data_IF_454309992289
#
_entry.id   IF_454309992289
#
_cell.length_a   1.000
_cell.length_b   1.000
_cell.length_c   1.000
_cell.angle_alpha   90.00
_cell.angle_beta   90.00
_cell.angle_gamma   90.00
#
_symmetry.space_group_name_H-M   'P 1'
#
loop_
_entity.id
_entity.type
_entity.pdbx_description
1 polymer ?
#
# COMPACT_ATOMS: atom_id res chain seq x y z
N UNK A 1 -20.98 -8.66 -26.84
CA UNK A 1 -22.62 -8.17 -25.70
C UNK A 1 -22.92 -7.30 -26.21
N UNK A 2 -22.94 -5.95 -26.63
CA UNK A 2 -23.27 -4.99 -27.38
C UNK A 2 -24.59 -5.04 -28.04
N UNK A 3 -24.36 -5.84 -28.98
CA UNK A 3 -25.40 -5.70 -30.24
C UNK A 3 -27.21 -6.40 -29.81
N UNK A 4 -26.73 -7.53 -28.81
CA UNK A 4 -28.07 -8.32 -28.13
C UNK A 4 -28.53 -7.13 -27.13
N UNK A 5 -28.17 -6.63 -27.05
CA UNK A 5 -28.71 -5.43 -25.77
C UNK A 5 -29.32 -4.30 -26.76
N UNK A 6 -29.10 -3.71 -27.40
CA UNK A 6 -29.77 -2.83 -28.45
C UNK A 6 -31.42 -3.36 -29.11
N UNK A 7 -31.80 -4.52 -29.51
CA UNK A 7 -32.35 -5.53 -29.72
C UNK A 7 -33.75 -5.50 -28.81
N UNK A 8 -33.34 -5.29 -27.44
CA UNK A 8 -34.19 -5.82 -26.30
C UNK A 8 -35.02 -4.56 -25.98
N UNK A 9 -34.26 -3.57 -25.40
CA UNK A 9 -34.86 -1.88 -25.58
C UNK A 9 -35.82 -1.92 -26.06
N UNK A 10 -35.73 -1.81 -27.55
CA UNK A 10 -36.73 -1.27 -28.69
C UNK A 10 -38.05 -2.23 -28.17
N UNK A 11 -38.07 -3.27 -27.86
CA UNK A 11 -39.66 -4.39 -27.74
C UNK A 11 -40.17 -3.42 -26.38
N UNK A 12 -39.83 -2.86 -25.51
CA UNK A 12 -40.13 -2.36 -24.43
C UNK A 12 -40.87 -0.63 -24.17
N UNK A 13 -40.41 -0.28 -25.33
CA UNK A 13 -41.11 1.24 -25.25
C UNK A 13 -41.54 1.47 -26.89
N UNK A 14 -42.58 1.23 -26.99
CA UNK A 14 -42.78 1.72 -29.01
C UNK A 14 -42.92 3.08 -28.95
N UNK A 15 -42.11 3.68 -29.80
CA UNK A 15 -41.68 4.78 -30.02
C UNK A 15 -40.56 5.72 -29.90
N UNK A 16 -39.47 5.29 -29.46
CA UNK A 16 -37.86 5.42 -29.15
C UNK A 16 -37.05 5.47 -30.66
N UNK A 17 -37.03 6.53 -31.54
CA UNK A 17 -35.92 6.52 -32.28
C UNK A 17 -34.45 6.15 -31.84
N UNK A 18 -33.40 5.36 -32.74
CA UNK A 18 -32.14 4.98 -32.64
C UNK A 18 -31.36 6.38 -31.49
N UNK A 19 -31.76 7.76 -31.87
CA UNK A 19 -31.06 8.66 -31.11
C UNK A 19 -31.68 8.62 -29.58
N UNK A 20 -32.30 8.51 -29.05
CA UNK A 20 -33.45 8.16 -27.75
C UNK A 20 -32.21 7.23 -26.88
N UNK A 21 -31.72 6.02 -27.68
CA UNK A 21 -31.26 5.20 -27.18
C UNK A 21 -29.86 5.62 -26.85
N UNK A 22 -29.13 6.17 -27.86
CA UNK A 22 -27.84 7.26 -27.18
C UNK A 22 -28.34 8.34 -26.23
N UNK A 23 -29.34 8.87 -25.99
CA UNK A 23 -29.25 9.96 -25.10
C UNK A 23 -29.21 9.26 -23.17
N UNK A 24 -30.20 7.96 -23.56
CA UNK A 24 -29.66 7.69 -21.97
C UNK A 24 -28.62 6.64 -21.40
N UNK A 25 -27.59 6.21 -22.54
CA UNK A 25 -26.49 6.22 -22.01
C UNK A 25 -25.31 7.30 -21.69
N UNK A 26 -25.65 8.47 -22.06
CA UNK A 26 -25.14 9.81 -22.22
C UNK A 26 -25.31 10.30 -20.49
N UNK A 27 -26.09 10.17 -20.10
CA UNK A 27 -26.91 10.60 -18.74
C UNK A 27 -26.40 9.36 -17.66
N UNK A 28 -25.65 8.53 -18.12
CA UNK A 28 -25.24 7.05 -17.23
C UNK A 28 -23.94 7.59 -16.88
N UNK A 29 -23.34 8.20 -17.52
CA UNK A 29 -21.66 8.37 -17.70
C UNK A 29 -21.27 9.72 -16.14
N UNK A 30 -22.42 10.59 -15.76
CA UNK A 30 -22.28 11.42 -14.93
C UNK A 30 -22.55 11.01 -13.15
N UNK A 31 -23.71 9.69 -12.81
CA UNK A 31 -23.77 9.23 -12.37
C UNK A 31 -23.73 7.92 -11.81
N UNK A 32 -22.68 7.41 -10.54
CA UNK A 32 -22.76 6.60 -10.10
C UNK A 32 -24.04 5.86 -10.21
N UNK A 33 -24.38 4.53 -10.77
CA UNK A 33 -25.87 3.85 -10.47
C UNK A 33 -26.42 3.86 -9.22
N UNK A 34 -25.92 4.23 -8.45
CA UNK A 34 -26.20 3.75 -6.86
C UNK A 34 -27.56 5.08 -6.10
N UNK A 35 -27.57 5.87 -6.88
CA UNK A 35 -28.28 7.07 -6.28
C UNK A 35 -29.70 7.22 -7.17
N UNK A 36 -29.53 7.05 -8.20
CA UNK A 36 -30.44 7.21 -9.47
C UNK A 36 -32.10 6.66 -8.74
N UNK A 37 -32.54 5.57 -7.62
CA UNK A 37 -33.18 5.11 -7.30
C UNK A 37 -33.53 6.12 -6.49
N UNK A 38 -33.24 6.94 -5.53
CA UNK A 38 -33.71 8.11 -4.89
C UNK A 38 -34.16 9.32 -5.62
N UNK A 39 -33.65 10.20 -6.25
CA UNK A 39 -34.15 11.09 -7.08
C UNK A 39 -35.69 10.94 -7.64
N UNK A 40 -35.71 9.94 -8.22
CA UNK A 40 -36.65 9.38 -9.01
C UNK A 40 -38.35 9.48 -8.42
N UNK A 41 -38.15 9.76 -6.93
CA UNK A 41 -38.61 9.49 -6.28
C UNK A 41 -39.99 11.23 -5.89
N UNK A 42 -39.32 12.23 -6.13
CA UNK A 42 -39.49 13.48 -5.56
C UNK A 42 -39.87 14.24 -7.34
N UNK A 43 -39.97 13.78 -8.20
CA UNK A 43 -40.21 14.87 -9.76
C UNK A 43 -41.91 14.17 -10.00
N UNK A 44 -43.19 14.76 -9.26
CA UNK A 44 -44.53 14.40 -10.35
C UNK A 44 -44.47 15.39 -11.67
N UNK A 45 -44.78 14.47 -12.56
CA UNK A 45 -44.82 14.90 -14.09
C UNK A 45 -45.24 16.37 -14.24
N UNK A 46 -45.82 16.70 -13.48
CA UNK A 46 -47.40 18.14 -13.68
C UNK A 46 -46.94 19.29 -13.31
N UNK A 47 -46.12 19.07 -12.59
CA UNK A 47 -45.42 20.52 -12.39
C UNK A 47 -44.11 21.33 -13.50
N UNK A 48 -43.87 20.21 -14.24
CA UNK A 48 -42.54 20.22 -15.01
C UNK A 48 -43.10 21.03 -16.21
N UNK A 49 -44.33 20.53 -16.98
CA UNK A 49 -45.51 21.25 -18.23
C UNK A 49 -45.65 22.10 -17.94
N UNK A 50 -46.16 22.92 -16.50
CA UNK A 50 -46.71 23.93 -16.47
C UNK A 50 -45.17 25.54 -17.05
N UNK A 51 -44.18 25.16 -16.73
CA UNK A 51 -43.15 26.20 -17.21
C UNK A 51 -42.63 25.85 -18.28
N UNK A 52 -43.51 25.00 -19.73
CA UNK A 52 -42.83 25.07 -21.07
C UNK A 52 -44.28 25.74 -21.57
N UNK A 53 -45.31 26.88 -20.89
CA UNK A 53 -46.09 27.45 -21.88
C UNK A 53 -46.12 28.64 -22.28
N UNK A 54 -44.54 29.31 -21.67
CA UNK A 54 -44.69 31.18 -21.73
C UNK A 54 -44.07 31.26 -23.15
N UNK A 55 -43.58 30.56 -23.95
CA UNK A 55 -42.89 31.02 -24.91
C UNK A 55 -43.36 30.38 -26.20
N UNK A 56 -44.35 31.09 -27.26
CA UNK A 56 -44.51 31.01 -28.72
C UNK A 56 -44.56 30.79 -29.65
N UNK A 57 -42.79 30.45 -29.70
CA UNK A 57 -42.46 29.95 -30.90
C UNK A 57 -41.36 28.34 -30.81
N UNK A 58 -41.53 27.66 -31.97
CA UNK A 58 -41.19 26.33 -32.04
C UNK A 58 -39.96 26.20 -31.77
N UNK A 59 -38.95 27.30 -32.54
CA UNK A 59 -37.35 27.71 -32.90
C UNK A 59 -37.18 27.92 -31.96
N UNK A 60 -37.53 29.02 -30.97
CA UNK A 60 -36.95 29.29 -30.02
C UNK A 60 -37.19 28.32 -28.64
N UNK A 61 -38.21 27.52 -28.73
CA UNK A 61 -37.91 26.10 -27.78
C UNK A 61 -37.06 25.21 -28.46
N UNK A 62 -36.95 25.15 -29.56
CA UNK A 62 -35.91 24.40 -30.00
C UNK A 62 -34.44 24.95 -29.45
N UNK A 63 -33.92 26.45 -30.19
CA UNK A 63 -32.73 26.49 -29.51
C UNK A 63 -32.56 26.68 -28.10
N UNK A 64 -33.56 27.05 -27.10
CA UNK A 64 -33.21 27.02 -25.75
C UNK A 64 -32.91 25.46 -25.03
N UNK A 65 -33.54 24.65 -25.87
CA UNK A 65 -33.55 22.93 -25.69
C UNK A 65 -32.13 22.60 -25.90
N UNK A 66 -31.95 22.99 -27.01
CA UNK A 66 -30.32 22.58 -26.95
C UNK A 66 -29.44 23.77 -26.45
N UNK A 67 -28.98 24.72 -26.45
CA UNK A 67 -28.23 25.65 -25.45
C UNK A 67 -28.23 25.04 -23.63
N UNK A 68 -30.08 24.90 -23.30
CA UNK A 68 -29.66 24.58 -21.93
C UNK A 68 -28.93 23.33 -21.79
N UNK A 69 -28.86 22.10 -22.99
CA UNK A 69 -28.85 21.17 -23.07
C UNK A 69 -27.46 20.76 -23.01
N UNK A 70 -26.55 21.96 -23.90
CA UNK A 70 -25.39 22.08 -23.65
C UNK A 70 -24.75 22.69 -23.03
N UNK A 71 -25.43 23.26 -22.21
CA UNK A 71 -24.42 24.02 -20.90
C UNK A 71 -24.90 22.76 -19.46
N UNK A 72 -24.49 21.11 -19.78
CA UNK A 72 -24.98 20.61 -18.28
C UNK A 72 -23.92 20.54 -17.85
N UNK A 73 -23.91 21.32 -16.64
CA UNK A 73 -22.40 20.95 -15.56
C UNK A 73 -22.40 19.53 -14.96
N UNK A 74 -20.95 19.68 -14.87
CA UNK A 74 -20.74 18.00 -13.58
C UNK A 74 -19.34 18.98 -12.84
N UNK A 75 -19.11 18.33 -11.57
CA UNK A 75 -18.39 18.87 -10.53
C UNK A 75 -17.95 17.98 -10.12
N UNK A 76 -17.02 17.01 -10.22
CA UNK A 76 -16.52 16.26 -9.54
C UNK A 76 -15.32 16.06 -8.74
N UNK A 77 -15.15 15.49 -7.52
CA UNK A 77 -14.93 15.26 -6.26
C UNK A 77 -13.52 13.77 -6.41
N UNK A 78 -12.39 14.03 -5.72
CA UNK A 78 -11.45 13.11 -5.57
C UNK A 78 -10.64 13.50 -4.11
N UNK A 79 -9.83 12.43 -3.66
CA UNK A 79 -9.45 12.61 -2.39
C UNK A 79 -8.42 13.49 -2.59
N UNK A 80 -7.85 14.30 -1.49
CA UNK A 80 -7.50 15.49 -1.31
C UNK A 80 -5.93 15.09 -1.29
N UNK A 81 -5.50 14.11 -0.89
CA UNK A 81 -4.20 13.26 -0.30
C UNK A 81 -4.24 11.84 -1.61
N UNK A 82 -3.08 11.26 -1.98
CA UNK A 82 -2.81 10.08 -2.64
C UNK A 82 -3.05 8.88 -1.05
N UNK A 83 -4.12 8.42 -1.43
CA UNK A 83 -3.85 6.58 -0.10
C UNK A 83 -3.24 5.36 -1.23
N UNK A 84 -2.38 5.22 -0.08
CA UNK A 84 -1.52 3.95 -0.82
C UNK A 84 -1.97 2.95 -0.52
N UNK A 85 -1.79 1.93 -1.58
CA UNK A 85 -2.66 0.79 -1.76
C UNK A 85 -2.37 0.04 -0.61
N UNK A 86 -3.23 -0.54 0.79
CA UNK A 86 -2.17 -1.62 1.75
C UNK A 86 -2.95 -2.98 1.55
N UNK A 87 -1.53 -4.24 1.12
CA UNK A 87 -1.70 -5.03 1.16
C UNK A 87 -1.73 -5.64 2.57
N UNK A 88 -2.90 -5.77 3.09
CA UNK A 88 -2.80 -6.82 3.80
C UNK A 88 -1.91 -8.20 4.54
N UNK A 89 -1.41 -8.27 5.55
CA UNK A 89 -0.43 -9.33 5.86
C UNK A 89 -1.47 -10.01 6.98
N UNK A 90 -1.01 -11.57 6.38
CA UNK A 90 -1.22 -12.72 7.53
C UNK A 90 -1.86 -12.66 8.75
N UNK A 91 -2.24 -13.42 9.25
CA UNK A 91 -2.54 -13.21 10.81
C UNK A 91 -1.41 -13.76 11.37
N UNK A 92 -0.67 -15.09 11.05
CA UNK A 92 0.09 -15.82 11.48
C UNK A 92 1.57 -15.03 10.41
N UNK A 93 2.71 -14.09 10.70
CA UNK A 93 3.61 -14.07 9.96
C UNK A 93 5.10 -14.73 10.51
N UNK A 94 6.26 -15.16 9.92
CA UNK A 94 6.82 -16.10 10.32
C UNK A 94 8.04 -15.38 9.85
N UNK A 95 8.66 -14.47 10.87
CA UNK A 95 9.71 -13.59 10.48
C UNK A 95 10.85 -14.40 10.71
N UNK A 96 11.19 -15.49 10.82
CA UNK A 96 12.42 -16.64 10.14
C UNK A 96 12.06 -17.53 9.61
N UNK A 97 12.37 -17.64 8.29
CA UNK A 97 12.83 -18.89 7.08
C UNK A 97 13.91 -19.69 7.09
N UNK A 98 15.10 -19.47 7.78
CA UNK A 98 16.06 -20.19 7.85
C UNK A 98 16.47 -20.97 8.73
N UNK A 99 16.71 -21.94 8.64
CA UNK A 99 17.31 -22.68 9.72
C UNK A 99 19.12 -22.28 10.25
N UNK A 100 18.49 -21.15 10.55
CA UNK A 100 19.40 -20.91 12.26
C UNK A 100 19.13 -22.61 12.68
N UNK A 101 19.83 -23.49 12.29
CA UNK A 101 20.30 -24.33 13.38
C UNK A 101 20.98 -23.76 14.35
N UNK A 102 20.79 -24.08 15.71
CA UNK A 102 21.77 -23.56 16.54
C UNK A 102 22.59 -23.93 16.66
N UNK A 103 23.59 -22.82 16.00
CA UNK A 103 24.78 -23.11 16.14
C UNK A 103 25.67 -22.54 17.43
N UNK A 104 25.99 -23.32 17.83
CA UNK A 104 26.84 -23.26 19.35
C UNK A 104 28.29 -22.22 19.09
N UNK A 105 28.86 -22.53 17.69
CA UNK A 105 29.84 -21.60 17.55
C UNK A 105 29.73 -20.80 15.85
N UNK A 106 30.08 -20.06 15.53
CA UNK A 106 30.42 -19.26 13.92
C UNK A 106 31.63 -18.97 13.77
N UNK A 107 32.91 -19.50 12.74
CA UNK A 107 33.74 -19.22 12.38
C UNK A 107 33.73 -18.06 11.31
N UNK A 108 32.76 -17.55 11.02
CA UNK A 108 32.05 -16.31 9.89
C UNK A 108 32.71 -16.75 8.70
N UNK A 109 32.17 -18.07 8.16
CA UNK A 109 33.26 -18.61 6.80
C UNK A 109 31.85 -19.53 6.14
N UNK A 110 31.39 -18.77 4.84
CA UNK A 110 30.58 -20.16 4.08
C UNK A 110 31.53 -20.41 3.04
N UNK A 111 31.76 -22.23 2.94
CA UNK A 111 32.29 -22.66 2.61
C UNK A 111 31.44 -24.07 1.61
N UNK A 112 31.97 -24.05 0.37
CA UNK A 112 31.41 -24.88 -0.57
C UNK A 112 31.92 -26.23 -1.01
N UNK A 113 31.35 -27.05 -1.18
CA UNK A 113 32.49 -28.16 -2.27
C UNK A 113 33.70 -27.49 -3.05
N UNK A 114 34.56 -28.20 -2.41
CA UNK A 114 36.18 -28.08 -3.66
C UNK A 114 36.21 -28.95 -4.84
N UNK A 115 35.45 -28.42 -6.25
CA UNK A 115 35.53 -29.34 -6.95
C UNK A 115 36.82 -28.13 -8.11
N UNK A 116 37.05 -29.29 -8.78
CA UNK A 116 37.85 -29.30 -9.57
C UNK A 116 37.35 -28.04 -10.95
N UNK A 117 38.20 -26.88 -11.43
CA UNK A 117 37.48 -26.33 -12.66
C UNK A 117 37.59 -26.61 -13.74
N UNK A 118 37.33 -27.84 -14.22
CA UNK A 118 37.31 -28.59 -15.15
C UNK A 118 36.09 -28.78 -15.74
N UNK A 119 35.32 -28.22 -16.98
CA UNK A 119 33.96 -28.61 -17.29
C UNK A 119 33.87 -30.38 -17.68
N UNK A 120 35.20 -30.89 -17.77
CA UNK A 120 34.93 -32.07 -19.12
C UNK A 120 34.89 -33.23 -17.80
N UNK A 121 35.57 -32.86 -16.71
CA UNK A 121 35.94 -34.16 -15.53
C UNK A 121 35.49 -33.26 -14.02
N UNK A 122 34.64 -33.59 -13.70
CA UNK A 122 34.44 -32.93 -12.22
C UNK A 122 34.51 -33.66 -11.06
N UNK A 123 36.05 -33.37 -10.11
CA UNK A 123 36.46 -34.14 -9.55
C UNK A 123 35.89 -33.40 -8.33
N UNK A 124 35.79 -33.81 -7.10
CA UNK A 124 35.75 -33.31 -5.97
C UNK A 124 37.44 -33.76 -5.02
N UNK A 125 37.86 -32.72 -4.99
CA UNK A 125 39.41 -32.36 -4.35
C UNK A 125 39.04 -32.29 -3.00
N UNK A 126 40.26 -32.59 -2.26
CA UNK A 126 40.28 -32.87 -0.67
C UNK A 126 39.99 -31.41 -0.34
N UNK A 127 39.44 -30.96 0.97
CA UNK A 127 39.14 -30.08 1.62
C UNK A 127 37.77 -29.10 1.26
N UNK A 128 37.97 -28.41 1.70
CA UNK A 128 36.16 -27.26 1.80
C UNK A 128 36.98 -25.92 1.08
N UNK A 129 36.26 -25.51 0.17
CA UNK A 129 36.67 -24.20 -0.51
C UNK A 129 35.69 -23.30 0.39
N UNK A 130 36.53 -22.03 1.05
CA UNK A 130 36.13 -21.07 1.16
C UNK A 130 35.53 -19.98 -0.08
N UNK A 131 34.41 -20.01 0.36
CA UNK A 131 33.28 -19.16 -0.98
C UNK A 131 33.41 -17.77 -0.03
N UNK A 132 33.01 -17.37 0.93
CA UNK A 132 32.69 -15.86 1.46
C UNK A 132 33.75 -16.50 2.80
N UNK A 133 34.06 -15.18 3.13
CA UNK A 133 34.44 -14.26 4.34
C UNK A 133 33.25 -13.39 5.25
N UNK A 134 33.29 -13.07 6.41
CA UNK A 134 32.66 -12.25 7.34
C UNK A 134 33.33 -11.20 7.35
N UNK A 135 33.51 -10.02 7.41
CA UNK A 135 34.22 -8.74 7.45
C UNK A 135 33.89 -8.84 8.87
N UNK A 136 35.52 -8.85 9.38
CA UNK A 136 35.44 -8.60 10.98
C UNK A 136 35.01 -9.73 12.08
N UNK A 137 34.63 -10.68 10.89
CA UNK A 137 34.50 -11.98 11.73
C UNK A 137 36.15 -12.88 12.46
N UNK A 138 35.83 -14.49 12.97
CA UNK A 138 36.72 -15.03 13.84
C UNK A 138 37.98 -15.37 12.47
N UNK A 139 37.15 -16.31 11.31
CA UNK A 139 38.50 -16.50 9.78
C UNK A 139 38.45 -15.15 9.12
N UNK A 140 38.49 -14.28 9.31
CA UNK A 140 39.07 -13.13 8.43
C UNK A 140 40.13 -12.15 9.42
N UNK A 141 39.76 -12.08 10.86
CA UNK A 141 40.78 -12.40 12.06
C UNK A 141 41.94 -13.11 11.84
N UNK A 142 41.74 -14.50 11.74
CA UNK A 142 42.78 -15.38 11.69
C UNK A 142 43.63 -15.32 9.81
N UNK A 143 42.90 -14.15 9.05
CA UNK A 143 43.32 -14.28 7.99
C UNK A 143 43.17 -14.92 6.97
N UNK A 144 42.42 -15.38 6.90
CA UNK A 144 41.34 -16.60 6.23
C UNK A 144 41.29 -15.63 5.00
N UNK A 145 40.90 -15.90 3.62
CA UNK A 145 40.73 -15.71 2.38
C UNK A 145 39.57 -15.90 1.48
N UNK A 146 38.57 -15.59 0.83
CA UNK A 146 38.00 -16.39 -0.46
C UNK A 146 38.88 -16.93 -1.43
N UNK A 147 38.37 -18.25 -1.54
CA UNK A 147 39.44 -18.55 -2.42
C UNK A 147 40.47 -19.72 -1.73
N UNK A 148 40.83 -19.89 -0.46
CA UNK A 148 41.26 -20.48 0.46
C UNK A 148 40.90 -21.52 0.53
N UNK A 149 41.35 -22.94 1.08
CA UNK A 149 40.95 -24.54 0.71
C UNK A 149 41.25 -24.94 2.23
N UNK A 150 40.13 -25.00 3.34
CA UNK A 150 40.15 -25.81 4.59
C UNK A 150 40.42 -27.45 4.67
N UNK A 151 41.45 -27.82 4.67
CA UNK A 151 41.99 -29.06 4.67
C UNK A 151 41.74 -29.88 5.96
N UNK A 152 41.89 -29.34 6.82
CA UNK A 152 41.68 -29.48 8.58
C UNK A 152 41.36 -28.53 9.30
N UNK A 153 40.19 -29.02 10.25
CA UNK A 153 40.37 -28.54 11.81
C UNK A 153 40.80 -28.99 13.03
N UNK A 154 41.61 -28.65 13.67
CA UNK A 154 42.17 -29.09 14.80
C UNK A 154 42.74 -30.76 14.03
N UNK A 155 42.21 -31.99 14.33
CA UNK A 155 43.20 -32.90 13.88
C UNK A 155 41.79 -33.78 13.24
N UNK A 156 40.67 -32.93 12.59
CA UNK A 156 39.81 -33.68 11.89
C UNK A 156 39.55 -33.34 10.31
N UNK A 157 39.87 -33.60 9.06
CA UNK A 157 39.89 -33.88 8.22
C UNK A 157 38.44 -33.23 7.63
N UNK A 158 38.36 -32.04 6.65
CA UNK A 158 37.48 -31.37 6.29
C UNK A 158 37.06 -31.77 4.74
N UNK A 159 36.81 -32.53 4.29
CA UNK A 159 36.29 -32.83 3.04
C UNK A 159 34.63 -32.43 2.53
N UNK A 160 33.77 -31.99 3.05
CA UNK A 160 32.67 -31.58 2.91
C UNK A 160 31.76 -30.67 3.98
N UNK A 161 31.48 -29.60 3.22
CA UNK A 161 30.63 -28.18 3.67
C UNK A 161 30.34 -29.11 5.42
N UNK A 162 29.39 -29.86 5.01
CA UNK A 162 28.70 -30.61 5.94
C UNK A 162 29.39 -30.97 7.55
N UNK A 163 30.57 -31.17 8.12
CA UNK A 163 31.63 -31.57 8.47
C UNK A 163 32.15 -30.10 9.14
N UNK A 164 31.55 -29.10 8.19
CA UNK A 164 32.39 -27.99 9.50
C UNK A 164 31.27 -27.11 10.09
N UNK A 165 29.67 -27.55 9.30
CA UNK A 165 28.45 -27.33 9.77
C UNK A 165 28.53 -28.01 11.22
N UNK A 166 28.86 -29.38 11.10
CA UNK A 166 28.48 -30.04 12.57
C UNK A 166 29.13 -29.83 13.47
N UNK A 167 30.70 -29.50 13.16
CA UNK A 167 31.51 -28.66 14.50
C UNK A 167 31.13 -27.44 14.98
N UNK A 168 30.34 -26.45 13.85
CA UNK A 168 29.98 -25.23 14.74
C UNK A 168 28.61 -25.66 15.05
N UNK A 169 27.54 -26.82 15.12
CA UNK A 169 26.49 -27.26 16.00
C UNK A 169 26.77 -27.67 17.30
N UNK A 170 28.43 -28.56 17.41
CA UNK A 170 28.82 -29.42 18.72
C UNK A 170 29.66 -28.57 19.87
N UNK A 171 30.76 -27.80 18.93
CA UNK A 171 31.67 -27.89 19.60
C UNK A 171 31.76 -25.99 20.83
N UNK A 172 32.17 -26.59 21.63
CA UNK A 172 31.94 -25.00 22.43
C UNK A 172 33.15 -23.89 21.67
N UNK A 173 32.86 -22.59 22.32
CA UNK A 173 33.46 -21.78 21.86
C UNK A 173 35.24 -21.92 22.19
N UNK A 174 35.66 -21.95 21.78
CA UNK A 174 37.66 -22.07 21.47
C UNK A 174 38.33 -21.65 20.56
N UNK A 175 39.83 -21.46 20.46
CA UNK A 175 40.64 -21.42 19.17
C UNK A 175 40.41 -23.32 19.02
N UNK A 176 40.20 -22.96 17.49
CA UNK A 176 40.67 -23.75 16.37
C UNK A 176 41.68 -23.66 15.80
N UNK A 177 42.81 -24.73 15.42
CA UNK A 177 43.43 -24.47 14.83
C UNK A 177 43.04 -25.34 12.80
N UNK A 178 43.02 -24.02 12.08
CA UNK A 178 42.74 -24.69 10.88
C UNK A 178 43.44 -25.01 9.86
N UNK A 179 44.09 -26.19 9.31
CA UNK A 179 45.49 -25.88 7.83
C UNK A 179 44.62 -25.77 7.05
N UNK A 180 45.05 -25.09 6.43
CA UNK A 180 44.41 -23.64 4.96
C UNK A 180 45.36 -24.20 4.21
N UNK A 181 45.03 -24.15 2.62
CA UNK A 181 45.99 -24.30 1.82
C UNK A 181 45.50 -22.98 0.59
N UNK A 182 45.95 -22.05 0.52
CA UNK A 182 46.37 -20.80 -0.83
C UNK A 182 47.09 -21.11 -1.98
N UNK A 183 46.70 -21.28 -2.83
CA UNK A 183 47.37 -21.57 -3.99
C UNK A 183 47.80 -23.01 -3.79
N UNK A 184 49.13 -22.95 -3.64
CA UNK A 184 50.44 -24.06 -3.41
C UNK A 184 50.91 -23.59 -1.81
N UNK A 185 50.63 -23.01 -1.29
CA UNK A 185 50.90 -22.56 0.59
C UNK A 185 49.48 -23.79 1.02
N UNK A 186 50.71 -23.85 2.12
CA UNK A 186 49.69 -24.63 3.22
C UNK A 186 50.39 -24.09 4.44
N UNK A 187 49.45 -23.78 5.27
CA UNK A 187 49.61 -22.57 6.32
C UNK A 187 48.81 -22.90 7.67
N UNK A 188 49.23 -22.74 8.61
CA UNK A 188 48.21 -22.69 9.70
C UNK A 188 47.98 -21.48 10.22
N UNK A 189 46.08 -21.79 10.72
CA UNK A 189 45.24 -20.33 11.00
C UNK A 189 44.51 -20.74 12.22
N UNK A 190 44.90 -19.88 13.66
CA UNK A 190 44.38 -19.93 14.39
C UNK A 190 43.07 -19.27 14.44
N UNK A 191 42.01 -20.32 14.26
CA UNK A 191 41.06 -19.19 14.36
C UNK A 191 39.81 -19.15 15.58
N UNK A 192 39.79 -18.05 15.97
CA UNK A 192 39.13 -18.17 17.62
C UNK A 192 37.58 -18.11 17.19
N UNK A 193 37.23 -19.27 17.37
CA UNK A 193 35.30 -19.39 17.20
C UNK A 193 34.50 -18.49 17.98
N UNK A 194 33.88 -17.21 17.83
CA UNK A 194 33.14 -16.75 18.82
C UNK A 194 31.76 -17.44 19.13
N UNK A 195 31.30 -17.58 20.22
CA UNK A 195 30.01 -18.07 20.36
C UNK A 195 29.06 -17.52 18.94
N UNK A 196 28.40 -18.37 18.61
CA UNK A 196 27.61 -17.94 17.37
C UNK A 196 26.46 -16.82 18.03
N UNK A 197 26.70 -15.69 17.57
CA UNK A 197 25.71 -14.52 17.83
C UNK A 197 23.94 -15.30 17.33
N UNK A 198 23.97 -16.13 18.21
CA UNK A 198 22.13 -16.04 17.93
C UNK A 198 21.74 -14.68 18.22
N UNK A 199 21.76 -14.15 16.98
CA UNK A 199 21.26 -12.39 16.53
C UNK A 199 19.06 -13.03 17.06
N UNK A 200 18.77 -12.86 18.10
CA UNK A 200 17.63 -12.68 18.28
C UNK A 200 16.67 -12.62 17.21
N UNK A 201 15.60 -13.34 16.64
CA UNK A 201 15.14 -14.04 15.61
C UNK A 201 14.33 -12.22 15.94
N UNK A 202 14.20 -11.61 14.16
CA UNK A 202 13.38 -10.78 14.06
C UNK A 202 12.39 -11.09 14.77
N UNK A 203 11.70 -9.29 15.68
CA UNK A 203 10.35 -9.84 16.98
C UNK A 203 9.31 -8.91 16.04
N UNK A 204 8.05 -9.14 16.17
CA UNK A 204 7.25 -8.40 16.04
C UNK A 204 7.18 -7.45 16.74
N UNK A 205 6.96 -6.35 16.74
CA UNK A 205 6.40 -4.89 17.67
C UNK A 205 5.17 -4.64 17.61
N UNK A 206 4.60 -4.69 16.91
CA UNK A 206 3.21 -4.26 16.41
C UNK A 206 2.98 -4.35 14.79
N UNK A 207 1.76 -4.14 14.79
CA UNK A 207 0.63 -3.92 13.69
C UNK A 207 0.60 -2.77 13.40
N UNK A 208 0.73 -1.73 12.37
CA UNK A 208 0.47 -0.64 11.74
C UNK A 208 -0.71 -0.97 11.25
N UNK A 209 -1.27 0.08 11.61
CA UNK A 209 -2.59 0.87 10.66
C UNK A 209 -2.10 2.30 10.35
N UNK A 210 -2.13 2.19 8.91
CA UNK A 210 -1.52 4.08 9.16
C UNK A 210 -2.46 4.66 8.06
N UNK A 211 -3.79 4.33 8.01
CA UNK A 211 -4.80 4.84 7.19
C UNK A 211 -6.14 4.90 8.13
N UNK A 212 -6.58 3.95 8.63
CA UNK A 212 -8.35 4.33 9.00
C UNK A 212 -7.78 4.67 10.78
N UNK A 213 -7.10 4.71 11.39
CA UNK A 213 -6.96 4.74 12.32
C UNK A 213 -5.21 5.28 12.82
N UNK A 214 -4.67 5.09 11.89
CA UNK A 214 -3.17 5.97 12.15
C UNK A 214 -2.57 5.62 13.58
N UNK A 215 -2.56 4.10 13.77
CA UNK A 215 -1.80 3.83 15.20
C UNK A 215 -1.31 2.18 14.98
N UNK A 216 -0.75 1.87 16.15
CA UNK A 216 0.14 0.64 15.81
C UNK A 216 -0.60 0.02 16.86
N UNK A 217 -0.49 -1.24 16.45
CA UNK A 217 -1.72 -2.29 17.77
C UNK A 217 -1.10 -3.68 17.90
N UNK A 218 -0.86 -4.19 19.12
CA UNK A 218 -0.61 -6.07 19.61
C UNK A 218 -1.50 -6.34 19.59
N UNK A 219 -1.54 -7.65 19.40
CA UNK A 219 -2.44 -8.40 19.88
C UNK A 219 -2.17 -8.98 21.39
N UNK A 220 -3.34 -8.87 22.16
CA UNK A 220 -3.03 -9.13 24.13
C UNK A 220 -4.17 -9.90 24.16
N UNK A 221 -3.97 -10.96 24.86
CA UNK A 221 -4.89 -11.66 25.71
C UNK A 221 -5.80 -10.79 26.90
N UNK A 222 -6.47 -10.74 27.19
CA UNK A 222 -6.76 -10.04 28.50
C UNK A 222 -7.72 -10.97 29.15
N UNK A 223 -7.65 -11.40 30.66
CA UNK A 223 -8.66 -11.53 31.45
C UNK A 223 -9.69 -10.89 32.00
N UNK A 224 -10.40 -10.80 31.64
CA UNK A 224 -11.86 -9.82 32.14
C UNK A 224 -12.19 -10.20 33.47
N UNK A 225 -11.99 -9.55 34.52
CA UNK A 225 -12.60 -10.52 36.06
C UNK A 225 -14.43 -9.99 35.78
N UNK A 226 -14.92 -10.01 35.02
CA UNK A 226 -16.79 -10.48 35.06
C UNK A 226 -16.81 -11.60 35.81
N UNK A 227 -18.19 -11.81 35.83
CA UNK A 227 -18.84 -13.27 36.38
C UNK A 227 -18.51 -14.92 36.39
N UNK A 228 -18.03 -14.40 35.18
CA UNK A 228 -16.77 -16.08 34.77
C UNK A 228 -15.98 -14.92 34.04
N UNK A 229 -14.73 -15.67 34.33
CA UNK A 229 -13.47 -15.03 33.91
C UNK A 229 -13.57 -15.65 32.39
N UNK A 230 -13.56 -14.72 31.68
CA UNK A 230 -13.37 -15.36 30.07
C UNK A 230 -12.10 -14.97 29.48
N UNK A 231 -11.43 -15.76 28.90
CA UNK A 231 -9.90 -14.80 27.73
C UNK A 231 -10.48 -13.95 26.65
N UNK A 232 -10.28 -13.09 26.67
CA UNK A 232 -10.73 -12.34 25.13
C UNK A 232 -9.71 -11.55 24.52
N UNK A 233 -9.17 -11.50 23.42
CA UNK A 233 -8.35 -11.08 22.07
C UNK A 233 -8.64 -9.52 22.46
N UNK A 234 -7.33 -8.97 22.53
CA UNK A 234 -7.63 -7.50 22.78
C UNK A 234 -6.87 -6.86 21.26
N UNK A 235 -6.80 -6.00 20.70
CA UNK A 235 -5.83 -5.41 19.96
C UNK A 235 -5.36 -4.04 21.15
N UNK A 236 -3.94 -4.15 21.24
CA UNK A 236 -3.61 -3.27 22.37
C UNK A 236 -3.23 -1.73 21.88
N UNK A 237 -3.38 -0.90 21.64
CA UNK A 237 -2.76 0.48 21.33
C UNK A 237 -1.48 0.97 22.01
N UNK A 238 -0.13 0.56 21.07
CA UNK A 238 1.06 0.76 21.19
C UNK A 238 1.65 1.99 20.80
N UNK A 239 1.06 2.71 19.69
CA UNK A 239 2.11 3.47 18.67
C UNK A 239 0.35 4.69 18.42
N UNK A 240 0.60 5.91 18.48
CA UNK A 240 -0.03 6.89 17.93
C UNK A 240 0.61 7.88 17.26
N UNK A 241 0.04 7.99 15.93
CA UNK A 241 0.71 8.61 14.97
C UNK A 241 0.37 9.96 14.73
N UNK A 242 0.66 10.92 13.89
CA UNK A 242 0.24 12.05 14.08
C UNK A 242 -1.48 12.07 13.10
N UNK A 243 -2.01 12.81 13.40
CA UNK A 243 -3.83 13.29 13.05
C UNK A 243 -4.64 11.94 12.78
N UNK A 244 -3.76 10.98 14.05
CA UNK A 244 -4.54 9.99 14.47
C UNK A 244 -6.09 10.18 15.07
N UNK A 245 -7.37 9.47 14.75
CA UNK A 245 -8.45 9.23 15.59
C UNK A 245 -8.80 8.85 16.41
N UNK A 246 -8.28 8.49 16.97
CA UNK A 246 -7.45 8.07 18.51
C UNK A 246 -7.79 8.88 19.69
N UNK A 247 -7.10 10.26 18.99
CA UNK A 247 -6.80 10.96 20.00
C UNK A 247 -8.03 11.89 20.02
N UNK A 248 -8.74 12.30 19.37
CA UNK A 248 -9.94 12.86 19.71
C UNK A 248 -11.14 12.05 20.20
N UNK A 249 -10.85 10.49 20.34
CA UNK A 249 -12.05 9.79 20.55
C UNK A 249 -11.79 9.52 22.26
N UNK A 250 -10.40 10.08 22.79
CA UNK A 250 -9.54 9.61 23.92
C UNK A 250 -9.52 8.42 24.01
N UNK A 251 -8.81 7.91 22.82
CA UNK A 251 -8.24 6.49 23.09
C UNK A 251 -6.77 6.80 23.13
N UNK A 252 -6.07 6.11 24.46
CA UNK A 252 -4.37 6.59 24.60
C UNK A 252 -3.87 5.42 24.32
N UNK A 253 -2.59 5.28 24.57
CA UNK A 253 -1.38 3.89 24.42
C UNK A 253 -1.43 3.66 25.71
N UNK A 254 -1.63 2.43 25.79
CA UNK A 254 -1.71 0.88 26.86
C UNK A 254 -3.56 0.92 26.76
N UNK A 255 -4.16 1.71 26.13
CA UNK A 255 -5.72 1.04 25.52
C UNK A 255 -6.19 -0.03 24.96
N UNK A 256 -7.04 -1.19 24.99
CA UNK A 256 -7.28 -2.19 24.10
C UNK A 256 -8.50 -2.59 24.04
N UNK A 257 -8.40 -2.34 22.73
CA UNK A 257 -9.95 -2.40 22.13
C UNK A 257 -10.19 -4.19 21.27
N UNK A 258 -11.58 -4.18 22.15
CA UNK A 258 -11.71 -5.46 22.50
C UNK A 258 -12.94 -6.07 21.24
N UNK A 259 -14.14 -4.61 20.75
CA UNK A 259 -14.57 -5.45 19.83
C UNK A 259 -14.93 -4.27 19.13
N UNK A 260 -15.32 -4.37 17.55
CA UNK A 260 -15.73 -2.90 16.91
C UNK A 260 -17.06 -3.80 16.47
N UNK A 261 -18.12 -2.75 16.47
CA UNK A 261 -19.37 -3.10 16.49
C UNK A 261 -20.30 -4.01 17.00
N UNK A 262 -19.86 -3.77 17.96
CA UNK A 262 -20.35 -4.94 19.07
C UNK A 262 -19.68 -6.43 18.59
N UNK A 263 -19.18 -6.25 17.43
CA UNK A 263 -18.53 -8.09 17.84
C UNK A 263 -16.77 -8.01 18.12
N UNK A 264 -16.76 -8.93 18.92
CA UNK A 264 -15.52 -9.26 19.77
C UNK A 264 -14.02 -9.30 18.82
N UNK A 265 -13.01 -8.67 18.79
CA UNK A 265 -11.81 -9.22 17.84
C UNK A 265 -10.99 -10.28 18.28
N UNK A 266 -10.49 -10.86 17.03
CA UNK A 266 -9.44 -12.17 17.65
C UNK A 266 -8.49 -11.22 17.76
N UNK A 267 -7.45 -10.15 16.87
CA UNK A 267 -5.94 -10.12 16.74
C UNK A 267 -5.84 -8.33 16.39
N UNK A 268 -5.05 -7.82 16.83
CA UNK A 268 -4.68 -6.73 15.67
C UNK A 268 -4.88 -6.93 14.48
N UNK A 269 -4.66 -7.57 13.82
CA UNK A 269 -4.40 -7.82 12.34
C UNK A 269 -6.20 -7.72 12.40
N UNK A 270 -7.20 -8.58 12.66
CA UNK A 270 -8.49 -8.79 12.68
C UNK A 270 -9.29 -7.45 12.83
N UNK A 271 -8.87 -6.50 13.58
CA UNK A 271 -9.41 -5.59 13.68
C UNK A 271 -8.75 -4.46 12.95
N UNK A 272 -7.97 -4.50 12.23
CA UNK A 272 -7.48 -3.49 11.22
C UNK A 272 -8.07 -4.11 10.04
N UNK A 273 -8.06 -5.39 9.49
CA UNK A 273 -8.58 -6.47 8.51
C UNK A 273 -10.82 -5.55 8.36
N UNK A 274 -10.88 -5.59 9.33
CA UNK A 274 -12.56 -5.27 9.10
C UNK A 274 -12.35 -3.46 9.11
N UNK A 275 -11.39 -2.67 9.80
CA UNK A 275 -11.91 -1.50 9.75
C UNK A 275 -11.28 -0.95 8.01
N UNK A 276 -10.70 -1.95 7.03
CA UNK A 276 -9.89 -1.38 6.41
C UNK A 276 -11.50 -2.00 5.18
N UNK A 277 -11.73 -3.30 5.17
CA UNK A 277 -12.42 -3.82 4.82
C UNK A 277 -13.61 -4.21 4.32
N UNK A 278 -14.75 -3.55 5.91
CA UNK A 278 -16.04 -3.47 6.25
C UNK A 278 -16.31 -1.82 6.68
N UNK A 279 -15.05 -1.06 6.14
CA UNK A 279 -15.22 0.89 6.01
C UNK A 279 -15.14 1.55 4.96
N UNK A 280 -15.46 2.30 5.11
CA UNK A 280 -14.50 3.60 4.39
C UNK A 280 -14.04 4.49 5.27
N UNK A 281 -12.51 5.53 4.61
CA UNK A 281 -12.22 6.44 5.51
C UNK A 281 -13.10 7.76 5.65
N UNK A 282 -13.05 8.07 6.54
CA UNK A 282 -14.30 8.84 7.47
C UNK A 282 -15.16 8.52 7.99
N UNK A 283 -15.40 7.12 7.95
CA UNK A 283 -16.80 6.36 8.38
C UNK A 283 -16.60 6.03 10.14
N UNK A 284 -17.62 6.56 10.53
CA UNK A 284 -18.00 6.67 12.32
C UNK A 284 -18.42 5.26 12.25
N UNK A 285 -17.21 4.92 13.46
CA UNK A 285 -17.57 3.69 14.26
C UNK A 285 -17.21 3.41 15.10
N UNK A 286 -17.81 2.16 16.41
CA UNK A 286 -18.38 2.17 17.45
C UNK A 286 -17.27 1.17 18.03
N UNK A 287 -16.63 1.56 19.13
CA UNK A 287 -15.42 0.56 19.37
C UNK A 287 -15.69 0.10 20.99
N UNK A 288 -15.52 -1.30 21.71
CA UNK A 288 -15.83 -0.91 22.93
C UNK A 288 -14.07 -1.45 23.51
N UNK A 289 -13.44 -0.49 24.57
CA UNK A 289 -12.11 -0.14 24.97
C UNK A 289 -11.94 -0.73 26.20
N UNK A 290 -11.45 -1.03 26.56
CA UNK A 290 -10.90 -1.19 28.17
C UNK A 290 -9.40 -0.50 28.62
N UNK A 291 -9.47 0.28 29.35
CA UNK A 291 -8.83 1.13 30.01
C UNK A 291 -7.68 0.48 30.98
N UNK A 292 -7.74 -0.94 31.14
CA UNK A 292 -6.91 -1.19 31.91
C UNK A 292 -8.06 -1.44 33.56
N UNK A 293 -9.62 -0.59 33.57
CA UNK A 293 -10.19 -0.67 34.35
C UNK A 293 -11.26 -0.70 34.47
N UNK A 294 -12.06 -0.36 33.23
CA UNK A 294 -13.16 -0.50 33.07
C UNK A 294 -13.49 -0.66 31.39
N UNK A 295 -14.71 -1.35 30.79
CA UNK A 295 -15.09 -1.55 29.43
C UNK A 295 -15.70 -0.02 28.99
N UNK A 296 -15.49 0.89 28.36
CA UNK A 296 -16.35 1.80 27.53
C UNK A 296 -16.59 1.83 26.14
N UNK A 297 -17.44 2.09 25.72
CA UNK A 297 -17.89 2.02 24.27
C UNK A 297 -17.53 3.36 24.02
N UNK A 298 -16.98 3.37 23.03
CA UNK A 298 -16.03 5.16 21.83
C UNK A 298 -16.77 5.11 20.78
N UNK A 299 -17.18 6.29 20.48
CA UNK A 299 -17.09 6.81 18.66
C UNK A 299 -16.24 7.21 18.50
N UNK A 300 -16.10 6.17 17.26
CA UNK A 300 -14.17 6.52 16.22
C UNK A 300 -14.69 7.46 15.40
N UNK A 301 -13.94 8.59 14.21
CA UNK A 301 -14.02 8.66 13.34
C UNK A 301 -13.08 8.32 12.81
N UNK A 302 -13.05 7.20 11.62
CA UNK A 302 -12.00 7.05 10.80
C UNK A 302 -10.99 8.57 9.91
N UNK A 303 -9.89 8.02 9.62
CA UNK A 303 -9.02 9.30 9.05
C UNK A 303 -9.48 9.46 7.73
N UNK A 304 -9.57 10.26 7.48
CA UNK A 304 -9.78 11.20 5.90
C UNK A 304 -9.13 12.01 5.45
N UNK A 305 -8.65 11.60 4.13
CA UNK A 305 -7.89 12.10 3.53
C UNK A 305 -8.21 14.44 2.74
N UNK A 306 -9.59 14.04 3.09
CA UNK A 306 -10.53 15.20 2.68
C UNK A 306 -10.93 15.16 1.63
N UNK A 307 -11.73 16.08 0.25
CA UNK A 307 -12.11 15.97 -1.05
C UNK A 307 -11.30 17.54 -1.82
N UNK A 308 -11.25 17.18 -2.71
CA UNK A 308 -10.85 17.91 -3.68
C UNK A 308 -11.41 18.16 -4.97
N UNK A 309 -11.74 19.13 -5.19
CA UNK A 309 -12.47 19.42 -6.93
C UNK A 309 -11.51 18.96 -7.74
N UNK A 310 -11.70 17.69 -8.76
CA UNK A 310 -11.19 17.13 -9.71
C UNK A 310 -11.16 17.45 -10.87
N UNK A 311 -13.01 17.56 -11.15
CA UNK A 311 -13.41 18.42 -12.31
C UNK A 311 -14.40 18.94 -12.30
N UNK A 312 -13.91 20.18 -13.04
CA UNK A 312 -15.66 21.03 -13.43
C UNK A 312 -15.44 21.20 -14.81
N UNK A 313 -16.77 20.90 -15.23
CA UNK A 313 -17.17 20.97 -16.73
C UNK A 313 -18.61 21.86 -16.38
N UNK A 314 -18.70 22.57 -17.32
CA UNK A 314 -19.82 23.43 -18.13
C UNK A 314 -20.44 23.25 -19.72
N UNK A 315 -20.02 22.29 -20.30
CA UNK A 315 -20.07 22.36 -22.03
C UNK A 315 -19.02 22.68 -22.22
N UNK A 316 -18.90 23.94 -23.81
CA UNK A 316 -17.92 24.42 -24.13
C UNK A 316 -17.56 25.84 -23.64
N UNK A 317 -18.34 26.29 -22.26
CA UNK A 317 -17.30 27.41 -21.72
C UNK A 317 -17.05 27.27 -20.61
N UNK A 318 -16.64 26.32 -20.07
CA UNK A 318 -15.66 26.37 -18.41
C UNK A 318 -15.49 24.26 -18.68
N UNK A 319 -13.90 24.11 -18.55
CA UNK A 319 -13.79 22.61 -18.20
C UNK A 319 -12.12 23.44 -17.17
N UNK A 320 -12.26 22.72 -16.22
CA UNK A 320 -11.33 22.56 -14.97
C UNK A 320 -10.77 21.27 -15.21
N UNK A 321 -10.26 20.51 -14.96
CA UNK A 321 -9.22 19.39 -14.36
C UNK A 321 -7.95 19.66 -13.88
N UNK A 322 -7.89 19.00 -12.23
CA UNK A 322 -7.05 18.57 -11.62
C UNK A 322 -6.41 17.21 -11.32
N UNK A 323 -5.51 16.85 -11.59
CA UNK A 323 -4.71 15.56 -10.64
C UNK A 323 -3.85 15.45 -9.87
N UNK A 324 -4.13 14.53 -8.82
CA UNK A 324 -3.36 14.84 -7.54
C UNK A 324 -2.09 13.88 -7.96
N UNK A 325 -2.29 12.84 -8.55
CA UNK A 325 -1.53 11.51 -8.92
C UNK A 325 -0.10 11.87 -9.81
N UNK A 326 -0.42 13.18 -10.61
CA UNK A 326 0.60 13.33 -11.84
C UNK A 326 1.04 14.79 -11.89
N UNK A 327 0.38 15.80 -10.49
CA UNK A 327 0.03 17.33 -9.95
C UNK A 327 0.18 17.88 -11.39
N UNK A 328 -0.69 18.03 -11.81
CA UNK A 328 -1.46 18.10 -13.19
C UNK A 328 -3.08 19.11 -12.81
N UNK A 329 -2.70 20.63 -13.31
CA UNK A 329 -4.00 21.53 -13.27
C UNK A 329 -3.95 21.94 -14.45
N UNK A 330 -5.12 22.03 -15.33
CA UNK A 330 -5.65 22.30 -16.44
C UNK A 330 -7.13 23.21 -16.26
N UNK A 331 -7.14 24.95 -17.10
CA UNK A 331 -8.71 25.16 -16.95
C UNK A 331 -8.58 25.67 -18.54
N UNK A 332 -9.83 26.00 -19.23
CA UNK A 332 -10.32 26.53 -20.31
C UNK A 332 -11.26 27.15 -20.26
N UNK A 333 -11.09 28.32 -20.97
CA UNK A 333 -12.02 28.90 -20.73
C UNK A 333 -12.71 29.14 -22.69
N UNK A 334 -14.06 29.17 -22.81
CA UNK A 334 -14.79 28.53 -24.21
C UNK A 334 -13.96 27.73 -24.91
N UNK A 335 -14.39 27.10 -24.84
CA UNK A 335 -13.85 26.17 -26.10
C UNK A 335 -14.18 25.60 -27.22
N UNK A 336 -14.02 26.46 -28.34
CA UNK A 336 -14.85 26.61 -29.58
C UNK A 336 -14.08 25.20 -30.26
N UNK A 337 -15.18 25.04 -31.85
CA UNK A 337 -14.61 23.87 -32.46
C UNK A 337 -12.64 24.14 -33.51
N UNK A 338 -12.44 25.12 -33.19
CA UNK A 338 -11.25 25.72 -33.85
C UNK A 338 -9.99 25.99 -32.96
N UNK A 339 -10.66 26.78 -31.67
CA UNK A 339 -10.07 27.53 -31.09
C UNK A 339 -9.99 27.77 -29.42
N UNK A 340 -9.57 27.72 -28.50
CA UNK A 340 -10.05 27.90 -27.11
C UNK A 340 -9.71 29.71 -27.01
N UNK A 341 -10.71 30.21 -26.34
CA UNK A 341 -10.21 31.75 -25.98
C UNK A 341 -9.30 31.87 -25.16
N UNK A 342 -9.04 30.86 -24.10
CA UNK A 342 -8.52 31.17 -22.73
C UNK A 342 -8.16 29.48 -22.66
N UNK A 343 -6.78 29.17 -22.18
CA UNK A 343 -6.34 27.73 -21.59
C UNK A 343 -5.48 28.05 -20.56
N UNK A 344 -5.12 27.28 -20.00
CA UNK A 344 -4.09 27.36 -18.41
C UNK A 344 -4.20 26.09 -18.21
N UNK A 345 -2.31 25.60 -18.05
CA UNK A 345 -2.17 24.36 -18.09
C UNK A 345 -1.12 24.59 -16.96
N UNK A 346 -0.95 23.62 -15.57
CA UNK A 346 -0.08 23.46 -14.97
C UNK A 346 0.23 22.03 -14.40
N UNK A 347 1.69 21.55 -14.62
CA UNK A 347 2.38 20.58 -14.43
C UNK A 347 3.85 20.83 -13.43
N UNK A 348 2.99 20.48 -12.58
CA UNK A 348 4.40 19.88 -11.29
C UNK A 348 4.56 21.73 -10.87
N UNK A 349 6.08 22.16 -11.09
CA UNK A 349 6.02 23.69 -11.16
C UNK A 349 6.04 24.75 -12.50
N UNK A 350 5.94 24.19 -13.53
CA UNK A 350 5.78 24.82 -14.89
C UNK A 350 4.09 25.11 -14.90
N UNK A 351 4.22 26.39 -15.52
CA UNK A 351 2.50 26.86 -16.00
C UNK A 351 2.68 27.56 -16.90
N UNK A 352 1.47 27.01 -17.62
CA UNK A 352 1.33 27.61 -19.11
C UNK A 352 0.27 29.10 -19.57
N UNK A 353 0.20 29.25 -20.19
CA UNK A 353 -1.22 30.35 -20.64
C UNK A 353 -1.31 30.44 -22.13
N UNK A 354 -2.52 29.76 -22.72
CA UNK A 354 -2.79 30.02 -24.27
C UNK A 354 -3.67 30.98 -24.28
N UNK A 355 -3.68 31.85 -25.30
CA UNK A 355 -4.96 33.35 -25.98
C UNK A 355 -5.30 32.65 -27.22
N UNK A 356 -6.63 32.83 -27.37
CA UNK A 356 -6.79 32.34 -28.85
C UNK A 356 -6.08 30.90 -29.48
N UNK A 357 -5.49 30.25 -28.61
CA UNK A 357 -4.63 29.33 -29.14
C UNK A 357 -3.76 29.36 -29.92
N UNK A 358 -3.64 31.10 -30.02
CA UNK A 358 -1.96 31.00 -30.61
C UNK A 358 -0.81 31.82 -30.08
N UNK A 359 -1.10 32.36 -28.65
CA UNK A 359 -0.39 32.76 -28.09
C UNK A 359 -0.03 32.32 -26.62
N UNK A 360 1.01 31.62 -26.16
CA UNK A 360 1.93 30.55 -25.71
C UNK A 360 2.91 31.37 -24.59
N UNK A 361 2.71 31.66 -23.17
CA UNK A 361 3.12 32.21 -22.12
C UNK A 361 3.66 30.76 -21.15
N UNK A 362 4.58 30.55 -21.49
CA UNK A 362 5.07 29.51 -20.39
C UNK A 362 6.25 30.20 -19.37
N UNK A 363 5.76 29.74 -17.74
CA UNK A 363 7.04 30.10 -16.89
C UNK A 363 8.21 28.92 -16.95
N UNK A 364 8.71 28.88 -18.06
CA UNK A 364 10.04 28.41 -17.82
C UNK A 364 11.01 27.73 -16.82
N UNK A 365 10.09 26.69 -16.06
CA UNK A 365 10.70 26.17 -15.02
C UNK A 365 11.31 25.08 -15.32
N UNK A 366 12.95 25.32 -15.92
CA UNK A 366 13.72 23.94 -16.11
C UNK A 366 13.31 23.05 -15.07
N UNK A 367 13.23 21.42 -15.68
CA UNK A 367 13.11 20.43 -15.31
C UNK A 367 14.52 20.48 -14.77
N UNK A 368 15.32 20.49 -13.01
CA UNK A 368 16.33 19.15 -12.71
C UNK A 368 16.07 20.23 -11.16
N UNK A 369 15.26 19.99 -10.48
CA UNK A 369 15.56 19.37 -9.15
C UNK A 369 15.40 18.23 -8.62
N UNK A 370 15.99 16.94 -9.03
CA UNK A 370 15.66 16.23 -7.94
C UNK A 370 15.32 16.08 -5.90
N UNK A 371 14.21 15.56 -6.41
CA UNK A 371 12.83 16.08 -5.35
C UNK A 371 13.55 15.22 -3.81
N UNK A 372 14.37 15.86 -2.66
CA UNK A 372 15.17 15.14 -1.77
C UNK A 372 13.86 13.69 -1.72
N UNK A 373 14.49 12.53 -1.61
CA UNK A 373 13.67 11.18 -0.83
C UNK A 373 13.77 11.39 0.30
N UNK A 374 12.57 11.05 1.39
CA UNK A 374 12.27 11.45 2.25
C UNK A 374 13.11 10.17 2.91
#
# INVERSE_FOLDING_TARGET
MSVRFLLSATRILPGVSATGVRFIFTLARCFRFSQLSQLAQLAQPSQIAQLLNFVSSGRIKALFFFAAFSLAGCVSYEPAQLIPELTLSGEDVSFSSANTSERQIDFGLNVGANESDSLFDLATLPGVLVREVIAGGAAATAGIRTGDVILRIDNLPIDKPDALASIEQTAQPATFEFTVRRDTTVFLASVIASPARSTPPPRELYRSDPLATRAGYTTQLLTLSTSTSRSIAAATVVDIQLDSPLIPAGIEIGDAIIALEGREINSAQDLISRLTLEHELGDRVEVDVYDGSSVQRKTLVLWHPGRRISRVSLGPLLNYEASAQNATTSFTFINLWLFSVYQYGQSGGERSHKLLSIFEFASDYGELIEEPQP
#
